data_IF_505983627648
#
_entry.id   IF_505983627648
#
_cell.length_a   1.000
_cell.length_b   1.000
_cell.length_c   1.000
_cell.angle_alpha   90.00
_cell.angle_beta   90.00
_cell.angle_gamma   90.00
#
_symmetry.space_group_name_H-M   'P 1'
#
loop_
_entity.id
_entity.type
_entity.pdbx_description
1 polymer ?
#
# COMPACT_ATOMS: atom_id res chain seq x y z
N UNK A 1 3.84 -1.22 -7.22
CA UNK A 1 5.21 -1.68 -8.07
C UNK A 1 5.94 -0.44 -8.68
N UNK A 2 4.86 0.46 -9.60
CA UNK A 2 5.92 1.78 -10.22
C UNK A 2 7.39 2.21 -9.72
N UNK A 3 7.22 2.42 -8.46
CA UNK A 3 8.07 3.14 -7.37
C UNK A 3 8.90 2.70 -6.77
N UNK A 4 8.61 1.19 -6.40
CA UNK A 4 9.55 0.74 -5.65
C UNK A 4 10.22 -0.68 -6.16
N UNK A 5 9.64 -1.43 -7.29
CA UNK A 5 9.73 -2.58 -7.73
C UNK A 5 11.02 -2.92 -7.23
N UNK A 6 12.26 -2.05 -8.31
CA UNK A 6 13.38 -2.03 -7.97
C UNK A 6 14.05 -2.17 -6.46
N UNK A 7 13.80 -1.22 -5.72
CA UNK A 7 14.02 -1.35 -4.25
C UNK A 7 13.86 -2.83 -3.55
N UNK A 8 12.38 -2.74 -3.65
CA UNK A 8 11.91 -3.91 -3.13
C UNK A 8 12.78 -5.37 -3.56
N UNK A 9 13.10 -6.45 -4.67
CA UNK A 9 13.08 -6.67 -5.28
C UNK A 9 15.07 -7.34 -4.98
N UNK A 10 15.71 -5.84 -4.71
CA UNK A 10 17.06 -5.76 -3.98
C UNK A 10 17.24 -6.29 -2.97
N UNK A 11 16.36 -5.29 -2.39
CA UNK A 11 16.12 -5.65 -0.76
C UNK A 11 16.40 -6.98 -0.45
N UNK A 12 15.30 -7.85 -1.26
CA UNK A 12 14.54 -9.32 -1.22
C UNK A 12 15.90 -9.64 -1.25
N UNK A 13 16.37 -10.06 -2.01
CA UNK A 13 17.78 -10.52 -2.53
C UNK A 13 18.73 -10.65 -2.08
N UNK A 14 18.82 -9.45 -0.90
CA UNK A 14 19.91 -9.01 -0.15
C UNK A 14 19.32 -10.20 1.24
N UNK A 15 18.47 -10.35 1.39
CA UNK A 15 17.75 -11.65 3.07
C UNK A 15 16.52 -10.55 3.46
N UNK A 16 16.35 -9.67 3.26
CA UNK A 16 15.63 -8.66 4.16
C UNK A 16 13.94 -9.34 3.97
N UNK A 17 13.49 -9.50 5.11
CA UNK A 17 12.21 -9.62 5.21
C UNK A 17 11.34 -8.35 4.67
N UNK A 18 10.40 -8.09 3.19
CA UNK A 18 10.26 -7.10 2.84
C UNK A 18 8.51 -7.16 2.87
N UNK A 19 7.86 -6.33 3.25
CA UNK A 19 6.54 -6.18 3.55
C UNK A 19 5.63 -4.93 2.38
N UNK A 20 4.77 -5.07 2.25
CA UNK A 20 4.13 -4.17 1.27
C UNK A 20 2.80 -3.84 1.82
N UNK A 21 2.18 -2.55 2.58
CA UNK A 21 1.10 -2.17 2.84
C UNK A 21 0.29 -1.59 1.52
N UNK A 22 -0.92 -2.22 1.07
CA UNK A 22 -1.47 -1.76 0.04
C UNK A 22 -2.77 -0.99 0.79
N UNK A 23 -2.62 0.16 1.02
CA UNK A 23 -3.88 0.72 1.31
C UNK A 23 -5.13 0.90 0.62
N UNK A 24 -5.54 0.95 -0.53
CA UNK A 24 -6.03 1.23 -1.59
C UNK A 24 -5.55 0.06 -2.70
N UNK A 25 -6.89 -0.13 -3.35
CA UNK A 25 -6.57 -0.85 -4.59
C UNK A 25 -6.05 -0.05 -6.13
N UNK A 26 -6.76 1.31 -5.82
CA UNK A 26 -6.65 2.17 -6.96
C UNK A 26 -7.82 1.90 -7.82
N UNK A 27 -8.89 1.07 -7.41
CA UNK A 27 -10.25 0.99 -8.07
C UNK A 27 -11.35 1.62 -8.60
N UNK A 28 -10.91 3.01 -8.19
CA UNK A 28 -11.63 4.15 -8.57
C UNK A 28 -10.46 5.14 -9.75
N UNK A 29 -9.66 5.71 -9.43
CA UNK A 29 -8.49 6.46 -10.00
C UNK A 29 -7.63 6.01 -11.27
N UNK A 30 -7.32 4.86 -10.68
CA UNK A 30 -6.12 3.85 -11.02
C UNK A 30 -7.10 2.61 -12.11
N UNK A 31 -7.65 2.63 -12.33
CA UNK A 31 -8.59 1.03 -12.99
C UNK A 31 -9.21 1.50 -14.31
N UNK A 32 -8.60 2.84 -15.03
CA UNK A 32 -9.75 2.87 -16.28
C UNK A 32 -9.87 2.32 -16.97
N UNK A 33 -8.69 1.39 -17.59
CA UNK A 33 -8.87 0.49 -18.26
C UNK A 33 -10.05 -0.95 -17.77
N UNK A 34 -10.28 -1.05 -16.59
CA UNK A 34 -11.18 -1.81 -15.89
C UNK A 34 -12.38 -1.57 -16.50
N UNK A 35 -12.47 -0.43 -15.98
CA UNK A 35 -13.95 -0.05 -16.06
C UNK A 35 -14.54 0.37 -17.43
N UNK A 36 -13.74 0.33 -18.46
CA UNK A 36 -14.52 0.18 -20.23
C UNK A 36 -15.33 -1.08 -20.14
N UNK A 37 -14.95 -2.23 -19.33
CA UNK A 37 -15.90 -3.66 -19.46
C UNK A 37 -17.42 -2.92 -19.27
N UNK A 38 -18.51 -3.35 -20.06
CA UNK A 38 -19.60 -2.98 -19.43
C UNK A 38 -20.19 -4.08 -18.24
N UNK A 39 -20.95 -3.37 -17.39
CA UNK A 39 -21.11 -3.83 -16.33
C UNK A 39 -20.56 -4.33 -15.07
N UNK A 40 -19.19 -4.38 -15.48
CA UNK A 40 -18.29 -4.46 -14.49
C UNK A 40 -18.52 -3.84 -12.99
N UNK A 41 -18.25 -4.71 -11.60
CA UNK A 41 -18.64 -4.06 -10.54
C UNK A 41 -17.20 -3.50 -9.86
N UNK A 42 -17.69 -3.08 -8.84
CA UNK A 42 -16.15 -2.64 -7.80
C UNK A 42 -15.59 -3.58 -7.10
N UNK A 43 -15.89 -4.71 -7.05
CA UNK A 43 -15.75 -5.83 -6.35
C UNK A 43 -14.89 -6.66 -7.24
N UNK A 44 -15.08 -6.99 -8.71
CA UNK A 44 -14.98 -7.49 -9.41
C UNK A 44 -13.18 -6.31 -10.37
N UNK A 45 -13.10 -5.31 -9.70
CA UNK A 45 -12.16 -4.00 -9.93
C UNK A 45 -11.01 -4.15 -9.17
N UNK A 46 -11.46 -4.41 -7.90
CA UNK A 46 -10.70 -4.45 -6.48
C UNK A 46 -10.18 -6.02 -6.90
N UNK A 47 -10.75 -6.89 -6.86
CA UNK A 47 -10.97 -8.64 -7.43
C UNK A 47 -9.28 -8.62 -8.28
N UNK A 48 -9.31 -7.67 -9.17
CA UNK A 48 -8.26 -7.94 -10.33
C UNK A 48 -7.13 -7.51 -9.85
N UNK A 49 -7.05 -6.21 -9.23
CA UNK A 49 -6.53 -5.24 -8.56
C UNK A 49 -5.45 -5.98 -7.20
N UNK A 50 -5.99 -6.63 -6.49
CA UNK A 50 -5.52 -7.34 -5.77
C UNK A 50 -4.41 -8.28 -6.31
N UNK A 51 -4.91 -9.30 -7.09
CA UNK A 51 -4.36 -10.15 -7.50
C UNK A 51 -3.35 -9.94 -8.84
N UNK A 52 -3.41 -8.93 -9.55
CA UNK A 52 -2.42 -7.88 -10.15
C UNK A 52 -1.31 -7.90 -9.17
N UNK A 53 -1.32 -7.53 -7.61
CA UNK A 53 -0.64 -6.59 -7.19
C UNK A 53 0.01 -7.98 -6.05
N UNK A 54 -0.84 -9.17 -5.74
CA UNK A 54 -0.14 -10.25 -5.05
C UNK A 54 0.92 -11.32 -5.93
N UNK A 55 0.36 -11.36 -7.13
CA UNK A 55 1.39 -11.98 -8.12
C UNK A 55 2.94 -11.26 -8.11
N UNK A 56 2.84 -9.83 -8.85
CA UNK A 56 3.76 -8.82 -8.47
C UNK A 56 4.64 -8.87 -7.40
N UNK A 57 3.74 -8.89 -5.65
CA UNK A 57 4.60 -9.21 -4.67
C UNK A 57 5.59 -10.35 -4.57
N UNK A 58 4.82 -11.34 -5.07
CA UNK A 58 5.79 -12.82 -4.92
C UNK A 58 6.63 -12.69 -5.94
N UNK A 59 6.68 -12.08 -7.17
CA UNK A 59 7.86 -12.40 -8.04
C UNK A 59 9.07 -11.39 -7.75
N UNK A 60 8.83 -10.01 -6.70
CA UNK A 60 9.49 -9.95 -6.50
C UNK A 60 10.44 -9.98 -5.05
N UNK A 61 9.66 -11.40 -4.23
CA UNK A 61 9.72 -12.24 -2.98
C UNK A 61 9.28 -10.84 -1.80
N UNK A 62 8.65 -9.89 -1.92
CA UNK A 62 7.84 -9.51 -1.24
C UNK A 62 6.34 -10.45 -0.42
N UNK A 63 6.02 -9.89 0.74
CA UNK A 63 4.42 -10.33 1.30
C UNK A 63 4.00 -9.01 1.39
N UNK A 64 2.50 -8.78 1.29
CA UNK A 64 1.80 -8.11 0.94
C UNK A 64 0.37 -7.99 1.48
N UNK A 65 -0.05 -6.90 2.18
CA UNK A 65 -1.14 -6.93 2.98
C UNK A 65 -2.00 -5.80 2.54
N UNK A 66 -3.36 -6.01 2.26
CA UNK A 66 -4.67 -4.97 1.84
C UNK A 66 -5.22 -4.68 2.90
N UNK A 67 -5.60 -3.58 2.84
CA UNK A 67 -6.22 -2.41 3.76
C UNK A 67 -7.46 -2.25 3.26
N UNK A 68 -7.66 -2.06 2.03
CA UNK A 68 -9.27 -1.80 1.43
C UNK A 68 -10.03 -0.31 1.71
N UNK A 69 -8.74 0.56 2.54
CA UNK A 69 -9.38 1.69 2.66
C UNK A 69 -10.16 2.59 2.05
N UNK A 70 -10.36 1.92 0.59
CA UNK A 70 -11.08 2.93 -0.73
C UNK A 70 -9.97 4.35 -1.31
N UNK A 71 -9.85 4.33 -2.62
CA UNK A 71 -9.19 5.00 -3.43
C UNK A 71 -10.36 6.67 -4.11
N UNK A 72 -9.56 7.66 -4.03
CA UNK A 72 -10.83 9.00 -4.69
C UNK A 72 -11.53 9.53 -3.79
N UNK A 73 -11.83 9.27 -3.19
CA UNK A 73 -10.74 9.53 -1.76
C UNK A 73 -10.12 8.36 -1.02
N UNK A 74 -8.72 8.23 -0.52
CA UNK A 74 -8.81 7.51 0.38
C UNK A 74 -8.70 8.24 1.62
N UNK A 75 -9.53 6.90 2.41
CA UNK A 75 -9.80 7.41 3.72
C UNK A 75 -9.40 6.09 4.92
N UNK A 76 -8.21 6.40 5.17
CA UNK A 76 -7.82 5.22 6.27
C UNK A 76 -8.39 5.05 7.97
N UNK A 77 -9.54 4.28 8.13
CA UNK A 77 -9.84 4.47 9.48
C UNK A 77 -8.65 4.57 10.72
N UNK A 78 -8.91 4.45 11.93
CA UNK A 78 -8.13 4.29 13.10
C UNK A 78 -7.76 2.63 13.00
N UNK A 79 -8.77 1.37 12.83
CA UNK A 79 -8.31 0.22 12.67
C UNK A 79 -7.24 0.10 11.84
N UNK A 80 -6.98 0.88 10.81
CA UNK A 80 -6.25 0.83 9.68
C UNK A 80 -4.71 1.04 10.53
N UNK A 81 -5.05 2.06 11.36
CA UNK A 81 -3.39 2.68 11.80
C UNK A 81 -3.39 1.94 13.18
N UNK A 82 -4.23 1.55 13.80
CA UNK A 82 -3.62 0.22 14.89
C UNK A 82 -3.09 -0.68 13.91
N UNK A 83 -3.17 -1.17 12.78
CA UNK A 83 -3.05 -2.58 12.16
C UNK A 83 -1.68 -2.12 11.34
N UNK A 84 -1.42 -0.71 11.18
CA UNK A 84 0.12 -0.47 10.50
C UNK A 84 0.84 -0.29 11.92
N UNK A 85 0.61 0.03 12.85
CA UNK A 85 1.13 0.02 14.12
C UNK A 85 1.99 -0.89 13.93
N UNK A 86 1.22 -2.04 14.51
CA UNK A 86 1.40 -3.23 14.53
C UNK A 86 2.18 -3.68 13.97
N UNK A 87 2.12 -3.73 12.50
CA UNK A 87 3.17 -3.98 10.97
C UNK A 87 4.23 -3.39 11.73
N UNK A 88 4.38 -2.19 11.81
CA UNK A 88 5.99 -1.13 12.14
C UNK A 88 6.65 -2.12 13.12
N UNK A 89 6.08 -2.46 14.24
CA UNK A 89 6.39 -3.30 15.47
C UNK A 89 6.67 -4.70 15.39
N UNK A 90 5.86 -5.49 14.66
CA UNK A 90 6.11 -6.75 13.94
C UNK A 90 7.41 -7.32 13.16
N UNK A 91 7.31 -5.65 12.07
CA UNK A 91 8.35 -5.96 10.96
C UNK A 91 9.83 -5.49 11.54
N UNK A 92 9.96 -4.38 12.84
CA UNK A 92 10.83 -3.21 12.76
C UNK A 92 11.89 -2.75 12.15
N UNK A 93 10.94 -2.48 10.87
CA UNK A 93 11.73 -2.20 9.53
C UNK A 93 12.98 -1.29 10.03
N UNK A 94 13.73 -1.57 9.48
CA UNK A 94 15.06 -0.39 9.03
C UNK A 94 15.08 0.35 8.06
N UNK A 95 14.34 0.91 7.34
CA UNK A 95 13.61 1.72 6.97
C UNK A 95 12.37 1.57 5.90
N UNK A 96 11.61 2.56 5.70
CA UNK A 96 10.05 2.79 4.61
C UNK A 96 10.09 3.70 3.73
N UNK A 97 9.54 3.21 2.76
CA UNK A 97 9.39 3.88 1.31
C UNK A 97 8.01 4.03 1.24
N UNK A 98 7.62 5.31 0.97
CA UNK A 98 5.96 5.67 0.32
C UNK A 98 6.20 6.71 -0.49
N UNK A 99 5.21 7.47 -0.74
CA UNK A 99 4.81 8.55 -1.60
C UNK A 99 5.66 10.04 -1.27
N UNK A 100 5.02 10.54 -1.97
CA UNK A 100 5.90 12.25 -2.06
C UNK A 100 5.04 13.05 -0.85
N UNK A 101 5.27 14.04 0.29
CA UNK A 101 4.01 14.75 1.11
C UNK A 101 3.32 15.69 0.05
N UNK A 102 3.85 15.73 -0.95
CA UNK A 102 2.62 16.96 -2.01
C UNK A 102 2.88 16.21 -3.02
N UNK A 103 1.59 15.69 -3.99
CA UNK A 103 1.42 15.63 -4.94
C UNK A 103 0.23 16.25 -5.55
N UNK A 104 -0.11 17.12 -7.07
CA UNK A 104 -1.28 18.10 -6.88
C UNK A 104 -1.88 17.58 -8.08
N UNK A 105 -1.90 15.94 -8.36
CA UNK A 105 -2.33 15.23 -9.83
C UNK A 105 -3.29 14.32 -8.68
N UNK A 106 -2.86 13.63 -7.39
CA UNK A 106 -3.37 13.06 -6.59
C UNK A 106 -3.61 13.32 -5.25
N UNK A 107 -4.10 12.91 -4.33
CA UNK A 107 -4.91 13.44 -3.50
C UNK A 107 -4.19 12.69 -2.03
N UNK A 108 -4.52 11.15 -2.79
CA UNK A 108 -4.05 10.01 -1.90
C UNK A 108 -2.91 9.82 -1.36
N UNK A 109 -2.25 10.08 -2.18
CA UNK A 109 -0.74 9.84 -2.43
C UNK A 109 0.19 10.69 -1.12
N UNK A 110 0.00 11.80 -0.95
CA UNK A 110 0.41 12.48 0.70
C UNK A 110 -0.53 11.89 1.52
N UNK A 111 -1.77 11.43 1.31
CA UNK A 111 -2.48 11.09 2.43
C UNK A 111 -1.64 9.63 2.54
N UNK A 112 -1.45 8.86 2.09
CA UNK A 112 -0.95 7.73 2.26
C UNK A 112 1.00 7.63 3.07
N UNK A 113 1.48 9.33 2.89
CA UNK A 113 2.78 9.11 3.42
C UNK A 113 2.34 9.79 4.75
N UNK A 114 1.27 10.48 4.79
CA UNK A 114 1.17 11.33 6.18
C UNK A 114 0.75 10.32 6.83
N UNK A 115 0.08 8.80 6.59
CA UNK A 115 -0.38 7.76 7.64
C UNK A 115 0.40 6.98 7.70
N UNK A 116 1.55 6.83 6.81
CA UNK A 116 3.06 5.84 7.32
C UNK A 116 3.96 6.62 8.45
N UNK A 117 3.85 8.18 8.26
CA UNK A 117 4.26 8.46 9.29
C UNK A 117 3.67 8.49 10.85
N UNK A 118 2.95 8.98 10.75
CA UNK A 118 1.58 9.29 11.84
C UNK A 118 1.60 7.44 12.42
N UNK A 119 1.55 6.71 11.60
CA UNK A 119 1.84 4.81 11.99
C UNK A 119 3.25 4.63 12.85
N UNK A 120 4.49 5.30 12.14
CA UNK A 120 5.92 5.02 12.61
C UNK A 120 6.03 5.65 13.65
N UNK A 121 5.80 7.12 13.97
CA UNK A 121 5.46 7.74 15.15
C UNK A 121 5.09 7.20 16.47
N UNK A 122 3.69 6.81 16.34
CA UNK A 122 3.18 6.26 17.48
C UNK A 122 3.68 4.94 17.89
N UNK A 123 3.93 3.84 16.85
CA UNK A 123 4.79 2.61 17.19
C UNK A 123 5.91 2.51 17.51
N UNK A 124 6.89 3.72 17.58
CA UNK A 124 7.86 4.26 18.47
C UNK A 124 7.51 4.96 20.02
N UNK A 125 6.47 5.12 20.28
CA UNK A 125 6.04 5.53 21.78
C UNK A 125 6.26 4.36 22.62
N UNK A 126 6.80 4.43 23.71
CA UNK A 126 6.64 3.05 24.91
C UNK A 126 5.34 3.32 25.33
N UNK A 127 4.23 2.58 24.84
CA UNK A 127 3.40 1.97 25.18
C UNK A 127 3.24 0.67 25.96
#
# INVERSE_FOLDING_TARGET
MWRAGGAIALHAKKGYRVKIVCLAYGERGESQFAWKKAGITMQEVKAGRKDEAERAAAMLGAEIEFFDAGDYPLHPSEQHLDRLIDIYRELNPSFVLTHALEDPYNVDHPEAARFAQEARIIAQAMG
#
